data_IF_486256297349
#
_entry.id   IF_486256297349
#
_cell.length_a   1.000
_cell.length_b   1.000
_cell.length_c   1.000
_cell.angle_alpha   90.00
_cell.angle_beta   90.00
_cell.angle_gamma   90.00
#
_symmetry.space_group_name_H-M   'P 1'
#
loop_
_entity.id
_entity.type
_entity.pdbx_description
1 polymer ?
#
# COMPACT_ATOMS: atom_id res chain seq x y z
N UNK A 1 24.36 38.37 2.88
CA UNK A 1 24.06 38.34 4.41
C UNK A 1 23.67 37.40 4.64
N UNK A 2 23.70 36.44 5.55
CA UNK A 2 22.87 34.74 5.72
C UNK A 2 21.34 35.54 5.78
N UNK A 3 20.65 34.50 5.46
CA UNK A 3 19.23 34.57 5.45
C UNK A 3 19.03 34.04 6.93
N UNK A 4 18.92 34.43 7.46
CA UNK A 4 17.51 33.85 8.76
C UNK A 4 16.78 33.53 8.02
N UNK A 5 16.12 32.63 8.04
CA UNK A 5 14.67 31.72 8.19
C UNK A 5 14.20 32.16 9.24
N UNK A 6 12.87 32.47 9.25
CA UNK A 6 12.22 32.97 10.50
C UNK A 6 11.98 31.39 11.14
N UNK A 7 12.73 31.30 12.21
CA UNK A 7 12.80 30.17 13.15
C UNK A 7 11.10 30.39 13.94
N UNK A 8 9.94 29.73 13.25
CA UNK A 8 9.07 29.58 13.96
C UNK A 8 7.23 29.61 13.10
N UNK A 9 7.84 29.53 12.25
CA UNK A 9 6.36 28.47 11.03
C UNK A 9 5.78 27.50 11.88
N UNK A 10 5.17 27.52 12.90
CA UNK A 10 4.59 26.39 13.56
C UNK A 10 3.30 26.26 12.60
N UNK A 11 3.39 25.26 11.68
CA UNK A 11 2.47 24.51 10.93
C UNK A 11 1.80 23.85 12.35
N UNK A 12 0.00 24.16 12.18
CA UNK A 12 -0.82 23.37 13.29
C UNK A 12 -2.17 23.56 12.52
N UNK A 13 -2.09 22.00 12.58
CA UNK A 13 -3.54 21.81 11.28
C UNK A 13 -4.28 20.72 11.95
N UNK A 14 -5.72 21.10 12.38
CA UNK A 14 -6.98 20.15 12.60
C UNK A 14 -8.02 20.50 11.92
N UNK A 15 -8.61 18.96 11.79
CA UNK A 15 -9.41 19.10 10.65
C UNK A 15 -10.37 17.96 10.95
N UNK A 16 -11.93 17.82 11.73
CA UNK A 16 -12.26 17.06 11.74
C UNK A 16 -14.42 17.00 11.03
N UNK A 17 -14.45 16.02 10.64
CA UNK A 17 -15.76 16.02 9.68
C UNK A 17 -16.39 14.67 10.08
N UNK A 18 -17.88 14.67 10.03
CA UNK A 18 -18.57 13.07 10.35
C UNK A 18 -18.81 12.70 9.02
N UNK A 19 -18.72 13.10 8.02
CA UNK A 19 -18.99 12.30 6.81
C UNK A 19 -18.03 13.05 5.16
N UNK A 20 -17.32 12.23 4.89
CA UNK A 20 -17.15 13.06 3.44
C UNK A 20 -17.57 12.04 2.42
N UNK A 21 -18.19 12.35 1.69
CA UNK A 21 -18.92 11.60 -0.06
C UNK A 21 -18.34 12.29 -1.37
N UNK A 22 -17.34 11.40 -1.87
CA UNK A 22 -17.23 11.61 -2.84
C UNK A 22 -17.38 10.67 -4.44
N UNK A 23 -18.39 10.56 -5.00
CA UNK A 23 -18.70 9.42 -5.89
C UNK A 23 -18.98 8.21 -5.31
N UNK A 24 -18.05 7.28 -5.60
CA UNK A 24 -18.34 5.86 -4.91
C UNK A 24 -17.22 6.15 -3.39
N UNK A 25 -16.27 6.77 -2.87
CA UNK A 25 -15.81 6.96 -1.71
C UNK A 25 -16.76 7.74 -0.48
N UNK A 26 -16.93 6.79 0.63
CA UNK A 26 -17.31 7.43 1.86
C UNK A 26 -16.49 7.28 2.72
N UNK A 27 -16.65 8.51 3.87
CA UNK A 27 -15.55 8.68 5.05
C UNK A 27 -16.10 9.04 6.00
N UNK A 28 -16.38 8.10 6.87
CA UNK A 28 -16.68 8.49 8.21
C UNK A 28 -16.20 8.87 9.35
N UNK A 29 -16.20 9.77 10.40
CA UNK A 29 -15.73 10.39 11.40
C UNK A 29 -14.54 10.32 11.23
N UNK A 30 -13.94 11.54 10.21
CA UNK A 30 -12.74 12.19 10.23
C UNK A 30 -12.00 12.78 11.00
N UNK A 31 -10.79 12.37 11.30
CA UNK A 31 -10.00 13.31 12.22
C UNK A 31 -8.75 13.36 11.58
N UNK A 32 -8.43 14.53 11.71
CA UNK A 32 -6.99 14.77 11.31
C UNK A 32 -6.05 15.75 11.81
N UNK A 33 -4.69 15.63 11.79
CA UNK A 33 -3.94 16.33 12.75
C UNK A 33 -2.42 16.68 12.04
N UNK A 34 -2.18 17.88 11.94
CA UNK A 34 -0.81 17.91 11.46
C UNK A 34 -0.07 19.04 12.09
N UNK A 35 1.10 19.11 12.56
CA UNK A 35 1.99 20.06 13.35
C UNK A 35 3.50 19.55 13.41
N UNK A 36 3.98 20.72 13.43
CA UNK A 36 5.54 20.74 13.50
C UNK A 36 5.90 20.66 15.43
N UNK A 37 6.95 19.25 15.18
CA UNK A 37 7.21 19.09 16.20
C UNK A 37 9.20 19.12 15.91
N UNK A 38 9.43 20.72 16.25
CA UNK A 38 10.86 21.46 15.73
C UNK A 38 10.75 21.90 14.18
N UNK A 39 11.88 20.81 13.87
CA UNK A 39 12.19 21.01 12.44
C UNK A 39 11.68 19.70 11.37
N UNK A 40 10.54 18.83 11.82
CA UNK A 40 9.43 17.90 11.47
C UNK A 40 8.32 18.31 11.47
N UNK A 41 7.83 17.81 10.49
CA UNK A 41 6.28 17.37 10.23
C UNK A 41 5.96 16.50 11.33
N UNK A 42 4.94 16.15 11.72
CA UNK A 42 4.47 15.15 12.55
C UNK A 42 2.49 15.19 12.09
N UNK A 43 2.27 13.92 11.63
CA UNK A 43 0.72 14.19 11.33
C UNK A 43 -0.21 12.78 11.76
N UNK A 44 -1.61 12.75 12.08
CA UNK A 44 -1.87 11.69 12.13
C UNK A 44 -3.28 11.76 11.76
N UNK A 45 -3.98 10.72 10.88
CA UNK A 45 -5.40 10.83 10.59
C UNK A 45 -6.13 9.29 10.86
N UNK A 46 -7.23 9.69 11.45
CA UNK A 46 -8.62 8.39 11.82
C UNK A 46 -9.50 8.61 11.40
N UNK A 47 -10.26 6.97 10.99
CA UNK A 47 -11.65 7.52 10.20
C UNK A 47 -11.95 5.97 11.09
N UNK A 48 -13.37 6.35 10.80
CA UNK A 48 -14.62 5.28 11.64
C UNK A 48 -14.38 4.16 10.49
N UNK A 49 -15.41 3.96 9.75
CA UNK A 49 -15.68 3.33 8.04
C UNK A 49 -14.94 4.32 6.86
N UNK A 50 -13.98 3.53 5.99
CA UNK A 50 -13.78 3.96 4.70
C UNK A 50 -14.33 3.02 3.83
N UNK A 51 -15.01 3.47 3.20
CA UNK A 51 -15.74 2.74 1.41
C UNK A 51 -15.21 3.18 0.18
N UNK A 52 -14.81 2.54 -0.55
CA UNK A 52 -14.10 2.66 -1.87
C UNK A 52 -14.44 1.65 -2.57
N UNK A 53 -16.12 1.82 -3.56
CA UNK A 53 -16.47 1.27 -4.25
C UNK A 53 -17.56 -0.43 -3.62
N UNK A 54 -16.97 -1.26 -3.53
CA UNK A 54 -17.16 -2.35 -2.54
C UNK A 54 -16.31 -2.91 -1.93
N UNK A 55 -15.27 -1.74 -1.52
CA UNK A 55 -14.37 -2.05 -0.38
C UNK A 55 -15.01 -1.16 0.76
N UNK A 56 -14.64 -1.92 2.10
CA UNK A 56 -15.27 -1.70 2.86
C UNK A 56 -13.92 -1.62 4.24
N UNK A 57 -13.56 -0.89 5.14
CA UNK A 57 -12.47 -1.08 5.92
C UNK A 57 -13.20 -0.36 7.27
N UNK A 58 -13.27 -0.93 8.85
CA UNK A 58 -13.69 -0.21 9.15
C UNK A 58 -12.58 0.12 10.54
N UNK A 59 -12.16 1.98 11.25
CA UNK A 59 -11.16 1.51 11.84
C UNK A 59 -10.02 2.15 11.23
N UNK A 60 -9.80 3.17 9.92
CA UNK A 60 -8.20 3.02 9.48
C UNK A 60 -7.74 3.97 10.40
N UNK A 61 -6.91 3.63 10.69
CA UNK A 61 -5.62 4.88 11.74
C UNK A 61 -4.20 4.93 10.67
N UNK A 62 -4.08 6.11 10.47
CA UNK A 62 -2.41 6.21 10.26
C UNK A 62 -1.59 7.49 10.53
N UNK A 63 -0.68 7.64 11.23
CA UNK A 63 0.31 8.17 11.76
C UNK A 63 1.58 8.54 11.23
N UNK A 64 2.09 9.78 10.83
CA UNK A 64 3.80 9.67 10.61
C UNK A 64 4.35 10.66 10.45
N UNK A 65 5.32 10.80 10.09
CA UNK A 65 6.45 12.25 10.09
C UNK A 65 7.46 12.14 9.04
N UNK A 66 7.55 13.61 8.62
CA UNK A 66 8.07 14.25 7.32
C UNK A 66 9.44 14.98 8.02
N UNK A 67 10.75 14.47 7.36
CA UNK A 67 11.67 15.99 8.03
C UNK A 67 13.29 15.07 7.35
N UNK A 68 12.98 16.06 6.65
CA UNK A 68 14.91 15.95 5.49
C UNK A 68 14.77 15.28 4.36
N UNK A 69 13.37 15.40 3.34
CA UNK A 69 13.37 14.55 2.63
C UNK A 69 12.92 13.44 2.56
N UNK A 70 12.39 12.89 3.92
CA UNK A 70 12.29 11.43 4.35
C UNK A 70 10.66 11.42 4.83
N UNK A 71 9.95 10.77 4.79
CA UNK A 71 8.66 10.46 5.45
C UNK A 71 8.76 8.95 5.56
N UNK A 72 7.81 8.86 7.10
CA UNK A 72 7.65 7.95 7.59
C UNK A 72 6.13 7.66 7.62
N UNK A 73 5.55 6.55 7.47
CA UNK A 73 3.94 5.91 7.19
C UNK A 73 4.02 5.32 8.38
N UNK A 74 2.77 4.82 9.40
CA UNK A 74 2.32 3.00 9.22
C UNK A 74 0.93 3.45 9.76
N UNK A 75 -0.17 2.84 8.50
CA UNK A 75 -1.13 2.34 8.42
C UNK A 75 -2.07 1.47 9.45
N UNK A 76 -2.66 1.96 10.44
CA UNK A 76 -3.60 0.42 10.86
C UNK A 76 -4.84 0.23 10.54
N UNK A 77 -5.52 -0.80 9.92
CA UNK A 77 -6.98 -0.66 10.03
C UNK A 77 -7.17 -2.10 10.66
N UNK A 78 -8.83 -2.09 10.69
CA UNK A 78 -9.73 -3.27 10.88
C UNK A 78 -11.08 -3.35 9.70
N UNK A 79 -11.53 -4.47 9.91
CA UNK A 79 -12.77 -4.84 9.33
C UNK A 79 -13.46 -5.48 10.28
N UNK A 80 -14.32 -5.33 10.71
CA UNK A 80 -14.97 -5.69 11.81
C UNK A 80 -16.04 -6.72 11.25
N UNK A 81 -16.44 -6.44 9.43
CA UNK A 81 -17.19 -7.79 9.10
C UNK A 81 -16.56 -8.69 8.12
N UNK A 82 -15.54 -8.27 8.02
CA UNK A 82 -14.24 -8.96 6.86
C UNK A 82 -13.62 -10.02 7.48
N UNK A 83 -13.25 -9.89 8.95
CA UNK A 83 -12.72 -10.37 10.58
C UNK A 83 -11.15 -10.11 9.96
N UNK A 84 -11.20 -9.10 8.89
CA UNK A 84 -9.66 -8.12 8.75
C UNK A 84 -9.09 -6.98 9.25
N UNK A 85 -7.56 -7.40 9.43
CA UNK A 85 -7.02 -6.14 10.04
C UNK A 85 -5.53 -6.04 9.46
N UNK A 86 -4.67 -5.08 10.13
CA UNK A 86 -3.19 -5.23 9.39
C UNK A 86 -2.77 -3.91 9.73
N UNK A 87 -1.34 -4.20 9.34
CA UNK A 87 -0.29 -2.56 9.86
C UNK A 87 0.28 -3.05 8.52
N UNK A 88 -0.23 -1.61 7.66
CA UNK A 88 1.38 -1.52 6.76
C UNK A 88 2.00 -0.05 7.28
N UNK A 89 3.31 -0.48 7.38
CA UNK A 89 4.38 1.34 7.38
C UNK A 89 5.16 0.85 6.36
N UNK A 90 6.01 2.24 6.61
CA UNK A 90 7.03 2.08 5.22
C UNK A 90 7.57 3.33 5.88
N UNK A 91 8.72 3.52 5.26
CA UNK A 91 9.90 4.73 5.23
C UNK A 91 10.35 5.01 3.95
N UNK A 92 10.36 5.87 3.78
CA UNK A 92 10.37 6.13 2.32
C UNK A 92 11.54 7.71 1.83
N UNK A 93 12.53 7.81 1.12
CA UNK A 93 13.30 8.89 0.53
C UNK A 93 13.18 9.70 -0.56
N UNK A 94 12.85 10.80 -0.25
CA UNK A 94 12.74 11.75 -1.86
C UNK A 94 14.21 12.04 -2.03
N UNK A 95 14.63 11.11 -3.50
CA UNK A 95 15.40 11.46 -4.25
C UNK A 95 16.08 12.39 -5.39
N UNK A 96 16.95 13.10 -6.04
CA UNK A 96 16.95 13.18 -7.19
C UNK A 96 17.23 12.57 -8.10
N UNK A 97 16.39 11.82 -8.86
CA UNK A 97 16.49 10.78 -9.79
C UNK A 97 17.09 10.78 -11.05
N UNK A 98 17.87 9.89 -11.82
CA UNK A 98 18.42 10.05 -12.77
C UNK A 98 17.85 10.08 -14.00
N UNK A 99 16.74 10.05 -14.18
CA UNK A 99 15.44 10.24 -15.49
C UNK A 99 15.54 11.58 -15.39
N UNK A 100 14.56 11.63 -16.92
CA UNK A 100 13.71 12.90 -17.08
C UNK A 100 13.08 13.53 -16.33
N UNK A 101 12.19 12.90 -15.28
CA UNK A 101 11.21 13.62 -14.31
C UNK A 101 12.17 14.06 -12.83
N UNK A 102 13.79 13.56 -12.82
CA UNK A 102 14.32 14.53 -11.71
C UNK A 102 14.05 13.88 -10.30
N UNK A 103 13.03 12.80 -10.40
CA UNK A 103 12.54 12.60 -8.82
C UNK A 103 12.37 11.39 -8.74
N UNK A 104 12.52 10.75 -7.77
CA UNK A 104 12.68 9.44 -7.43
C UNK A 104 12.27 9.35 -6.13
N UNK A 105 11.11 7.98 -5.41
CA UNK A 105 10.98 7.53 -4.34
C UNK A 105 11.27 6.55 -4.06
N UNK A 106 12.60 6.09 -2.54
CA UNK A 106 13.25 4.77 -2.38
C UNK A 106 11.93 4.96 -1.14
N UNK A 107 11.47 3.33 -1.28
CA UNK A 107 10.28 2.84 0.01
C UNK A 107 10.78 2.06 0.29
N UNK A 108 11.32 1.45 1.30
CA UNK A 108 11.44 0.26 2.28
C UNK A 108 9.92 0.06 3.33
N UNK A 109 9.81 -0.99 3.55
CA UNK A 109 8.51 -1.88 4.61
C UNK A 109 9.26 -1.52 6.07
N UNK A 110 8.36 -1.00 6.54
CA UNK A 110 8.60 -1.57 8.43
C UNK A 110 7.64 -2.78 8.58
N UNK A 111 8.16 -2.94 9.48
CA UNK A 111 7.32 -4.60 9.96
C UNK A 111 5.89 -4.17 10.05
N UNK A 112 5.28 -4.80 8.41
CA UNK A 112 4.31 -4.89 8.30
C UNK A 112 3.28 -6.39 7.92
N UNK A 113 1.84 -6.44 8.41
CA UNK A 113 0.98 -7.17 8.33
C UNK A 113 -0.17 -7.32 8.01
N UNK A 114 -1.07 -8.08 7.38
CA UNK A 114 -2.90 -8.45 7.31
C UNK A 114 -2.98 -9.97 7.77
N UNK A 115 -4.02 -9.65 8.71
CA UNK A 115 -4.58 -10.78 9.50
C UNK A 115 -5.67 -11.29 9.24
N UNK A 116 -6.31 -12.01 8.70
CA UNK A 116 -8.12 -12.88 9.10
C UNK A 116 -8.00 -14.00 9.92
N UNK A 117 -9.19 -13.40 10.45
CA UNK A 117 -9.09 -14.58 11.92
C UNK A 117 -7.94 -14.70 12.95
N UNK A 118 -7.20 -16.00 12.45
CA UNK A 118 -6.59 -16.64 13.68
C UNK A 118 -4.78 -16.59 12.36
N UNK A 119 -5.17 -16.42 10.88
CA UNK A 119 -4.04 -15.87 10.20
C UNK A 119 -3.74 -14.96 9.90
N UNK A 120 -2.22 -14.83 9.71
CA UNK A 120 -1.41 -13.33 9.73
C UNK A 120 -0.33 -13.80 9.03
N UNK A 121 -0.53 -12.85 7.65
CA UNK A 121 0.32 -12.92 6.38
C UNK A 121 1.18 -11.49 6.59
N UNK A 122 3.02 -12.21 7.30
CA UNK A 122 3.69 -10.86 7.22
C UNK A 122 3.87 -10.52 6.08
N UNK A 123 4.52 -8.98 5.79
CA UNK A 123 4.62 -8.48 4.32
C UNK A 123 6.37 -7.80 4.85
N UNK A 124 7.04 -7.96 3.33
CA UNK A 124 8.46 -8.00 3.32
C UNK A 124 8.84 -7.32 2.02
N UNK A 125 9.90 -6.41 2.13
CA UNK A 125 10.11 -6.07 0.36
C UNK A 125 11.79 -6.00 1.02
N UNK A 126 12.76 -6.61 -0.17
CA UNK A 126 14.01 -5.55 0.08
C UNK A 126 14.17 -4.27 -0.60
N UNK A 127 12.77 -3.40 -1.30
CA UNK A 127 13.03 -2.49 -1.52
C UNK A 127 11.62 -2.00 -2.60
N UNK A 128 11.40 -1.03 -2.64
CA UNK A 128 10.25 -0.23 -3.84
C UNK A 128 10.69 0.93 -4.26
N UNK A 129 11.52 1.34 -5.92
CA UNK A 129 11.47 2.15 -6.32
C UNK A 129 10.93 2.81 -6.75
N UNK A 130 10.29 4.38 -7.05
CA UNK A 130 9.34 4.65 -7.62
C UNK A 130 10.14 6.19 -8.59
N UNK A 131 9.36 6.35 -9.97
CA UNK A 131 9.93 7.75 -10.45
C UNK A 131 8.25 8.01 -11.78
N UNK A 132 8.36 8.70 -11.79
CA UNK A 132 7.14 9.40 -13.05
C UNK A 132 6.56 8.41 -13.92
N UNK A 133 7.32 7.38 -14.23
CA UNK A 133 7.53 6.51 -15.36
C UNK A 133 7.39 4.82 -15.33
N UNK A 134 7.70 4.94 -13.87
CA UNK A 134 8.19 2.77 -13.54
C UNK A 134 8.11 3.07 -11.98
N UNK A 135 7.69 2.09 -11.45
CA UNK A 135 7.55 1.67 -10.28
C UNK A 135 8.65 -0.10 -10.32
N UNK A 136 9.66 -0.02 -9.90
CA UNK A 136 10.61 -1.22 -9.24
C UNK A 136 10.43 -1.75 -7.89
N UNK A 137 10.02 -3.31 -8.06
CA UNK A 137 9.53 -3.72 -7.00
C UNK A 137 10.18 -4.54 -6.90
N UNK A 138 11.25 -4.85 -5.59
CA UNK A 138 12.45 -6.10 -5.62
C UNK A 138 11.51 -6.46 -4.35
N UNK A 139 11.66 -8.31 -4.92
CA UNK A 139 11.16 -9.17 -3.67
C UNK A 139 9.83 -9.16 -2.85
N UNK A 140 8.92 -8.23 -3.03
CA UNK A 140 7.61 -7.91 -2.10
C UNK A 140 7.33 -9.52 -1.88
N UNK A 141 7.17 -9.79 -0.62
CA UNK A 141 6.45 -10.83 -0.38
C UNK A 141 5.80 -10.96 0.93
N UNK A 142 4.70 -11.63 0.56
CA UNK A 142 4.06 -12.19 2.07
C UNK A 142 4.00 -13.84 2.34
N UNK A 143 3.90 -13.53 2.88
CA UNK A 143 4.30 -15.44 3.84
C UNK A 143 3.32 -15.64 5.32
N UNK A 144 2.76 -16.43 5.01
CA UNK A 144 1.90 -17.34 6.39
C UNK A 144 2.41 -18.65 5.95
N UNK A 145 2.51 -19.17 7.47
CA UNK A 145 2.56 -20.88 7.57
C UNK A 145 2.85 -21.71 6.36
N UNK A 146 3.68 -21.61 5.13
CA UNK A 146 4.08 -22.65 4.48
C UNK A 146 3.52 -21.69 3.02
N UNK A 147 2.12 -20.58 2.91
CA UNK A 147 2.00 -19.96 1.95
C UNK A 147 2.51 -18.55 1.63
N UNK A 148 3.17 -18.19 0.44
CA UNK A 148 4.14 -17.46 0.27
C UNK A 148 3.41 -16.83 -1.23
N UNK A 149 2.95 -15.47 -1.51
CA UNK A 149 2.89 -14.34 -2.42
C UNK A 149 4.15 -13.55 -2.79
N UNK A 150 5.00 -13.78 -4.17
CA UNK A 150 6.12 -13.06 -4.24
C UNK A 150 5.63 -12.62 -5.60
N UNK A 151 5.99 -10.68 -5.25
CA UNK A 151 6.25 -9.75 -6.33
C UNK A 151 7.17 -9.12 -6.71
N UNK A 152 8.18 -9.57 -7.90
CA UNK A 152 9.35 -9.13 -8.25
C UNK A 152 9.10 -8.83 -9.84
N UNK A 153 9.76 -7.44 -10.21
CA UNK A 153 10.61 -6.88 -11.37
C UNK A 153 10.09 -5.16 -11.13
N UNK A 154 9.17 -4.43 -12.57
CA UNK A 154 9.30 -3.79 -12.74
C UNK A 154 7.91 -3.39 -13.34
N UNK A 155 6.86 -2.80 -12.88
CA UNK A 155 5.45 -1.81 -13.30
C UNK A 155 5.99 -0.72 -14.38
N UNK A 156 5.46 -0.58 -15.42
CA UNK A 156 5.71 0.51 -16.35
C UNK A 156 4.57 0.42 -17.91
N UNK A 157 4.89 1.31 -18.54
CA UNK A 157 3.70 1.15 -19.75
C UNK A 157 4.47 0.62 -21.17
N UNK A 158 6.05 0.23 -20.86
CA UNK A 158 6.56 -0.30 -21.74
C UNK A 158 6.69 -1.87 -21.57
N UNK A 159 6.55 -2.42 -22.60
CA UNK A 159 6.37 -4.07 -23.00
C UNK A 159 7.71 -4.64 -22.49
N UNK A 160 9.39 -4.15 -22.34
CA UNK A 160 10.39 -4.78 -22.21
C UNK A 160 10.30 -4.47 -20.73
N UNK A 161 9.28 -3.67 -19.91
CA UNK A 161 9.30 -4.21 -18.42
C UNK A 161 8.22 -5.14 -17.96
N UNK A 162 8.52 -6.27 -17.13
CA UNK A 162 7.58 -6.99 -16.40
C UNK A 162 7.75 -7.29 -15.36
N UNK A 163 6.28 -7.62 -14.22
CA UNK A 163 6.21 -7.66 -13.63
C UNK A 163 5.99 -9.50 -13.25
N UNK A 164 6.79 -9.92 -12.10
CA UNK A 164 6.29 -11.67 -11.79
C UNK A 164 5.62 -11.60 -10.63
N UNK A 165 4.48 -12.42 -11.10
CA UNK A 165 3.95 -12.68 -9.66
C UNK A 165 3.99 -14.22 -9.15
N UNK A 166 4.69 -14.88 -8.11
CA UNK A 166 4.62 -16.29 -8.14
C UNK A 166 3.56 -16.65 -6.55
N UNK A 167 2.89 -17.98 -6.49
CA UNK A 167 1.78 -18.08 -6.14
C UNK A 167 2.09 -19.56 -5.01
N UNK A 168 2.57 -19.51 -4.17
CA UNK A 168 2.80 -20.85 -3.05
C UNK A 168 1.95 -21.24 -2.45
N UNK A 169 0.93 -21.99 -2.28
CA UNK A 169 0.12 -22.59 -1.60
C UNK A 169 -1.31 -21.98 -1.00
N UNK A 170 -1.17 -20.66 -1.62
CA UNK A 170 -1.55 -19.46 -1.15
C UNK A 170 -3.05 -19.18 -1.31
N UNK A 171 -3.56 -19.02 -0.28
CA UNK A 171 -5.19 -18.64 0.02
C UNK A 171 -5.60 -17.20 -0.41
N UNK A 172 -6.70 -17.42 -1.54
CA UNK A 172 -7.15 -16.05 -1.69
C UNK A 172 -8.20 -15.82 -1.15
N UNK A 173 -8.98 -16.29 -0.46
CA UNK A 173 -10.24 -15.97 0.29
C UNK A 173 -9.77 -14.97 1.48
N UNK A 174 -9.01 -14.26 1.99
CA UNK A 174 -8.67 -13.32 2.79
C UNK A 174 -8.37 -12.09 1.60
N UNK A 175 -8.42 -12.23 0.50
CA UNK A 175 -7.79 -10.94 -0.52
C UNK A 175 -9.41 -11.11 -2.00
N UNK A 176 -10.18 -11.36 -1.00
CA UNK A 176 -11.76 -11.66 -2.15
C UNK A 176 -12.12 -10.32 -2.42
N UNK A 177 -12.24 -9.63 -1.04
CA UNK A 177 -12.86 -8.29 -1.12
C UNK A 177 -12.11 -7.42 -2.14
N UNK A 178 -10.86 -7.18 -2.11
CA UNK A 178 -9.86 -6.90 -3.57
C UNK A 178 -10.54 -7.15 -4.75
N UNK A 179 -10.34 -8.77 -4.99
CA UNK A 179 -10.41 -9.08 -6.08
C UNK A 179 -12.13 -9.06 -6.21
N UNK A 180 -13.20 -9.14 -5.90
CA UNK A 180 -14.60 -8.45 -5.87
C UNK A 180 -14.61 -6.88 -6.45
N UNK A 181 -13.94 -5.91 -5.83
CA UNK A 181 -14.00 -5.09 -6.21
C UNK A 181 -13.33 -4.20 -7.90
N UNK A 182 -12.67 -5.50 -8.50
CA UNK A 182 -12.52 -5.66 -9.80
C UNK A 182 -13.44 -6.13 -10.92
N UNK A 183 -14.15 -7.00 -9.72
CA UNK A 183 -15.36 -7.75 -10.45
C UNK A 183 -15.01 -9.11 -11.07
N UNK A 184 -14.08 -9.73 -9.94
CA UNK A 184 -13.69 -11.17 -9.59
C UNK A 184 -13.64 -11.96 -8.64
N UNK A 185 -14.14 -12.97 -8.24
CA UNK A 185 -14.27 -13.46 -6.86
C UNK A 185 -13.40 -15.05 -7.12
N UNK A 186 -12.30 -14.92 -6.22
CA UNK A 186 -11.51 -15.69 -6.51
C UNK A 186 -11.22 -16.47 -5.10
N UNK A 187 -11.33 -17.66 -4.94
CA UNK A 187 -11.46 -18.61 -3.68
C UNK A 187 -11.00 -19.44 -3.91
N UNK A 188 -10.01 -20.45 -3.06
CA UNK A 188 -9.82 -21.64 -2.64
C UNK A 188 -7.98 -21.25 -2.78
N UNK A 189 -6.95 -22.32 -2.47
CA UNK A 189 -5.74 -22.18 -2.81
C UNK A 189 -5.16 -22.52 -4.13
N UNK A 190 -4.10 -21.24 -4.28
CA UNK A 190 -3.55 -21.28 -5.85
C UNK A 190 -1.86 -21.54 -5.56
N UNK A 191 -1.51 -21.94 -6.61
CA UNK A 191 0.07 -22.33 -6.92
C UNK A 191 0.31 -21.88 -8.44
N UNK A 192 1.57 -21.11 -8.85
CA UNK A 192 1.61 -20.64 -9.93
C UNK A 192 2.31 -19.58 -10.24
N UNK A 193 2.64 -19.18 -11.42
CA UNK A 193 2.73 -17.82 -11.42
C UNK A 193 2.21 -17.11 -13.12
N UNK A 194 2.53 -16.11 -12.71
CA UNK A 194 1.97 -15.05 -13.94
C UNK A 194 3.10 -14.13 -13.98
N UNK A 195 2.84 -13.69 -15.14
CA UNK A 195 3.94 -12.31 -15.86
C UNK A 195 2.93 -11.60 -16.38
N UNK A 196 3.46 -10.50 -15.99
CA UNK A 196 2.43 -9.13 -16.39
C UNK A 196 3.25 -8.20 -17.39
N UNK A 197 3.19 -7.47 -18.64
CA UNK A 197 3.73 -6.35 -18.91
C UNK A 197 3.08 -4.98 -19.08
N UNK A 198 3.62 -4.12 -19.57
CA UNK A 198 3.54 -2.42 -19.15
C UNK A 198 1.80 -2.64 -18.78
N UNK A 199 1.85 -2.91 -17.48
CA UNK A 199 0.75 -2.78 -16.48
C UNK A 199 0.32 -1.70 -16.43
N UNK A 200 1.02 -0.22 -16.69
CA UNK A 200 0.74 0.81 -16.73
C UNK A 200 -0.15 1.18 -18.20
N UNK A 201 -0.04 0.40 -18.97
CA UNK A 201 -0.28 0.81 -20.63
C UNK A 201 -1.82 0.15 -21.18
N UNK A 202 -1.78 -0.82 -22.49
CA UNK A 202 -2.18 -1.79 -23.02
C UNK A 202 -1.25 -3.12 -22.49
N UNK A 203 -1.81 -3.82 -20.99
CA UNK A 203 -0.48 -4.52 -20.57
C UNK A 203 -1.12 -6.11 -21.26
N UNK A 204 0.29 -6.92 -21.24
CA UNK A 204 -0.22 -8.41 -21.46
C UNK A 204 -0.01 -9.22 -20.36
N UNK A 205 -0.71 -9.97 -20.24
CA UNK A 205 -0.44 -10.75 -19.06
C UNK A 205 -0.39 -12.14 -19.63
N UNK A 206 0.65 -13.25 -18.97
CA UNK A 206 0.45 -14.66 -19.38
C UNK A 206 0.69 -15.32 -18.03
N UNK A 207 -0.21 -15.98 -17.76
CA UNK A 207 -0.28 -16.85 -16.19
C UNK A 207 -0.34 -18.16 -16.63
N UNK A 208 -0.12 -18.74 -15.42
CA UNK A 208 0.08 -20.37 -15.71
C UNK A 208 -0.11 -20.44 -14.15
N UNK A 209 -1.54 -20.88 -13.84
CA UNK A 209 -1.72 -20.84 -11.98
C UNK A 209 -2.89 -21.81 -12.34
N UNK A 210 -2.76 -22.56 -11.31
CA UNK A 210 -3.56 -23.86 -10.73
C UNK A 210 -4.51 -23.24 -9.76
N UNK A 211 -5.84 -23.82 -9.26
CA UNK A 211 -6.69 -23.06 -8.24
C UNK A 211 -7.32 -24.39 -7.77
N UNK A 212 -6.39 -24.57 -6.67
CA UNK A 212 -7.29 -26.04 -5.86
C UNK A 212 -8.42 -25.53 -5.07
N UNK A 213 -9.83 -26.02 -5.58
CA UNK A 213 -11.04 -25.11 -4.60
C UNK A 213 -11.41 -27.04 -4.18
N UNK A 214 -10.57 -26.38 -2.27
CA UNK A 214 -10.93 -27.25 -1.11
C UNK A 214 -12.55 -27.28 -0.87
N UNK A 215 -13.15 -28.43 -1.49
CA UNK A 215 -14.77 -28.65 -0.76
C UNK A 215 -15.13 -28.86 0.38
#
# INVERSE_FOLDING_TARGET
>A
PPRTTPANDKLSFEAASDYIERGRMLVTRLNLDAHNRGDSLVFAASTEDLYLNSFHMSRVGMSGGAKDNKLELITDFADTIGDVSGRIGFRSEFARGRGPAGRQIDLRLTPSYISRGEKTWNIYTDGITADTSRIRIDRFRMVNAGQQLLLDGVVSRRLQDSVQLTLHNFELAPFSQFTSSMGYRVDGRTNGSATMKAVLGAGEVQADIVVDSIS
#
